data_IF_485631481548
#
_entry.id   IF_485631481548
#
_cell.length_a   1.000
_cell.length_b   1.000
_cell.length_c   1.000
_cell.angle_alpha   90.00
_cell.angle_beta   90.00
_cell.angle_gamma   90.00
#
_symmetry.space_group_name_H-M   'P 1'
#
loop_
_entity.id
_entity.type
_entity.pdbx_description
1 polymer ?
#
# COMPACT_ATOMS: atom_id res chain seq x y z
N UNK A 1 75.92 18.21 -38.01
CA UNK A 1 74.57 17.07 -38.09
C UNK A 1 73.60 17.45 -37.90
N UNK A 2 73.33 18.44 -37.12
CA UNK A 2 72.07 19.50 -37.02
C UNK A 2 71.55 20.30 -38.10
N UNK A 3 72.16 20.61 -38.71
CA UNK A 3 71.65 21.68 -40.70
C UNK A 3 71.12 20.51 -41.56
N UNK A 4 71.66 19.26 -41.53
CA UNK A 4 71.18 18.65 -42.31
C UNK A 4 69.63 17.80 -42.15
N UNK A 5 69.20 18.14 -40.76
CA UNK A 5 68.21 17.82 -40.24
C UNK A 5 67.04 18.71 -39.97
N UNK A 6 67.68 20.06 -39.84
CA UNK A 6 67.05 20.89 -40.20
C UNK A 6 66.37 21.41 -41.38
N UNK A 7 67.18 21.24 -42.51
CA UNK A 7 67.19 21.29 -43.81
C UNK A 7 66.17 20.21 -44.08
N UNK A 8 65.71 19.29 -43.90
CA UNK A 8 65.22 18.09 -44.37
C UNK A 8 63.38 18.20 -43.52
N UNK A 9 63.74 18.55 -42.16
CA UNK A 9 62.69 19.11 -41.45
C UNK A 9 61.90 20.33 -42.30
N UNK A 10 62.30 21.59 -43.14
CA UNK A 10 62.16 22.59 -43.75
C UNK A 10 61.42 21.93 -44.82
N UNK A 11 61.82 20.86 -45.63
CA UNK A 11 61.27 20.28 -46.54
C UNK A 11 60.35 19.55 -46.67
N UNK A 12 59.92 19.09 -45.82
CA UNK A 12 58.74 17.98 -44.82
C UNK A 12 57.70 19.19 -44.05
N UNK A 13 57.80 20.35 -43.87
CA UNK A 13 57.18 20.65 -42.67
C UNK A 13 55.50 20.52 -42.40
N UNK A 14 55.14 20.17 -43.92
CA UNK A 14 53.58 20.14 -44.60
C UNK A 14 53.17 19.24 -44.04
N UNK A 15 54.07 18.03 -44.09
CA UNK A 15 53.53 16.20 -44.05
C UNK A 15 53.54 16.22 -42.36
N UNK A 16 55.01 16.99 -41.51
CA UNK A 16 54.94 16.88 -40.24
C UNK A 16 53.65 17.60 -39.53
N UNK A 17 53.06 18.63 -40.03
CA UNK A 17 52.14 19.28 -39.23
C UNK A 17 50.86 18.69 -39.80
N UNK A 18 50.30 17.94 -40.88
CA UNK A 18 49.50 17.28 -41.46
C UNK A 18 49.47 15.86 -40.22
N UNK A 19 50.41 15.04 -39.91
CA UNK A 19 51.08 14.02 -39.29
C UNK A 19 50.58 14.26 -37.72
N UNK A 20 50.96 15.41 -37.07
CA UNK A 20 50.74 15.74 -36.01
C UNK A 20 49.28 16.01 -35.59
N UNK A 21 48.66 16.82 -36.65
CA UNK A 21 47.01 17.12 -36.23
C UNK A 21 45.95 15.96 -36.54
N UNK A 22 46.60 14.58 -37.11
CA UNK A 22 45.64 13.61 -37.56
C UNK A 22 45.80 12.92 -35.69
N UNK A 23 47.38 12.68 -35.36
CA UNK A 23 47.44 12.17 -34.05
C UNK A 23 46.94 12.62 -33.20
N UNK A 24 47.35 13.85 -32.95
CA UNK A 24 46.56 14.88 -32.20
C UNK A 24 45.33 14.46 -31.98
N UNK A 25 44.38 14.61 -33.46
CA UNK A 25 42.91 14.32 -33.35
C UNK A 25 42.46 13.54 -32.78
N UNK A 26 43.09 12.41 -33.52
CA UNK A 26 42.81 10.70 -33.20
C UNK A 26 43.45 10.17 -31.53
N UNK A 27 43.71 11.13 -30.63
CA UNK A 27 44.34 11.61 -29.40
C UNK A 27 43.16 11.68 -28.33
N UNK A 28 42.75 13.23 -29.22
CA UNK A 28 41.64 13.82 -27.97
C UNK A 28 40.34 13.57 -28.70
N UNK A 29 40.19 12.59 -29.33
CA UNK A 29 38.76 12.37 -30.35
C UNK A 29 38.36 10.86 -29.12
N UNK A 30 39.74 10.02 -29.08
CA UNK A 30 39.37 9.00 -28.13
C UNK A 30 39.69 9.04 -26.61
N UNK A 31 40.35 9.93 -26.29
CA UNK A 31 39.74 10.55 -24.77
C UNK A 31 38.80 10.80 -24.74
N UNK A 32 38.33 11.92 -25.29
CA UNK A 32 36.79 12.25 -25.50
C UNK A 32 35.40 11.33 -25.49
N UNK A 33 35.89 9.87 -26.03
CA UNK A 33 35.19 8.59 -26.55
C UNK A 33 35.15 8.04 -25.00
N UNK A 34 36.34 7.96 -24.64
CA UNK A 34 36.70 7.19 -22.83
C UNK A 34 35.63 7.75 -22.16
N UNK A 35 36.16 9.10 -21.92
CA UNK A 35 35.40 9.94 -21.11
C UNK A 35 33.82 10.42 -20.95
N UNK A 36 33.74 10.28 -22.21
CA UNK A 36 32.04 10.27 -22.77
C UNK A 36 31.47 8.97 -22.19
N UNK A 37 31.99 7.47 -22.72
CA UNK A 37 31.57 6.65 -22.13
C UNK A 37 31.75 6.06 -20.22
N UNK A 38 32.25 6.70 -20.09
CA UNK A 38 32.51 6.92 -18.58
C UNK A 38 31.76 7.73 -17.80
N UNK A 39 31.30 8.65 -18.05
CA UNK A 39 30.42 10.11 -18.20
C UNK A 39 28.73 9.16 -17.90
N UNK A 40 28.63 8.44 -19.10
CA UNK A 40 27.25 7.82 -19.19
C UNK A 40 27.15 6.30 -18.49
N UNK A 41 28.08 5.78 -18.19
CA UNK A 41 28.25 4.47 -17.59
C UNK A 41 27.76 4.88 -15.49
N UNK A 42 28.97 5.88 -15.30
CA UNK A 42 28.21 6.77 -14.10
C UNK A 42 27.00 7.46 -13.61
N UNK A 43 26.62 7.90 -14.73
CA UNK A 43 25.05 8.73 -14.62
C UNK A 43 24.15 7.45 -14.56
N UNK A 44 24.09 6.04 -15.42
CA UNK A 44 23.25 5.20 -15.36
C UNK A 44 23.23 4.40 -14.07
N UNK A 45 24.39 3.94 -13.44
CA UNK A 45 24.73 3.75 -12.26
C UNK A 45 24.34 4.75 -11.11
N UNK A 46 24.28 5.89 -11.19
CA UNK A 46 23.75 6.79 -10.27
C UNK A 46 22.46 6.37 -9.99
N UNK A 47 21.86 6.59 -10.90
CA UNK A 47 20.06 6.72 -11.32
C UNK A 47 19.69 5.19 -10.76
N UNK A 48 20.37 4.39 -11.10
CA UNK A 48 20.23 3.18 -10.80
C UNK A 48 20.00 2.65 -9.10
N UNK A 49 21.65 3.10 -8.91
CA UNK A 49 21.40 3.28 -7.25
C UNK A 49 20.13 3.80 -6.88
N UNK A 50 19.85 5.03 -7.13
CA UNK A 50 18.67 6.12 -6.58
C UNK A 50 17.60 5.48 -6.54
N UNK A 51 17.37 4.99 -7.97
CA UNK A 51 15.91 4.24 -7.97
C UNK A 51 15.60 2.65 -6.88
N UNK A 52 17.15 2.01 -6.86
CA UNK A 52 16.84 0.78 -5.83
C UNK A 52 16.74 1.30 -4.42
N UNK A 53 17.49 2.45 -3.94
CA UNK A 53 17.68 3.27 -2.86
C UNK A 53 16.08 3.42 -3.04
N UNK A 54 15.45 4.14 -3.62
CA UNK A 54 14.05 4.58 -3.39
C UNK A 54 12.75 3.19 -3.13
N UNK A 55 13.38 2.40 -4.15
CA UNK A 55 12.52 0.82 -3.96
C UNK A 55 12.70 0.23 -2.40
N UNK A 56 14.20 -0.03 -1.83
CA UNK A 56 14.18 -0.36 -0.39
C UNK A 56 13.31 0.47 0.48
N UNK A 57 13.59 1.70 0.86
CA UNK A 57 12.89 2.22 1.46
C UNK A 57 11.24 2.74 1.56
N UNK A 58 11.10 2.28 0.36
CA UNK A 58 9.41 2.16 0.12
C UNK A 58 8.90 0.59 0.35
N UNK A 59 9.51 -0.52 0.37
CA UNK A 59 9.33 -1.66 0.73
C UNK A 59 9.58 -1.79 2.18
N UNK A 60 10.42 -1.41 3.15
CA UNK A 60 10.56 -0.93 4.33
C UNK A 60 9.27 0.19 4.96
N UNK A 61 9.00 0.58 4.25
CA UNK A 61 8.14 1.44 4.73
C UNK A 61 6.59 0.68 4.82
N UNK A 62 5.97 -0.25 3.45
CA UNK A 62 5.27 -1.12 3.20
C UNK A 62 4.55 -2.02 4.73
N UNK A 63 6.40 -2.58 4.99
CA UNK A 63 6.60 -3.74 6.48
C UNK A 63 5.97 -2.85 7.55
N UNK A 64 6.87 -1.40 7.35
CA UNK A 64 6.24 -1.03 8.50
C UNK A 64 4.50 -0.78 9.14
N UNK A 65 4.10 -0.14 7.64
CA UNK A 65 2.52 -0.35 7.50
C UNK A 65 1.89 -1.54 7.63
N UNK A 66 2.23 -2.29 7.54
CA UNK A 66 1.44 -3.72 7.53
C UNK A 66 1.77 -3.93 9.41
N UNK A 67 2.65 -4.04 10.22
CA UNK A 67 2.94 -4.07 10.83
C UNK A 67 2.27 -3.35 12.26
N UNK A 68 1.88 -1.71 11.24
CA UNK A 68 0.96 -0.58 12.18
C UNK A 68 -0.23 -1.14 11.94
N UNK A 69 -0.73 -1.60 10.93
CA UNK A 69 -2.24 -1.98 10.69
C UNK A 69 -2.73 -3.09 12.14
N UNK A 70 -1.57 -4.06 11.86
CA UNK A 70 -2.42 -5.37 13.28
C UNK A 70 -1.89 -4.92 14.12
N UNK A 71 -0.63 -3.92 14.98
CA UNK A 71 -1.14 -3.36 15.94
C UNK A 71 -2.54 -2.48 16.12
N UNK A 72 -2.93 -1.64 15.47
CA UNK A 72 -3.86 -0.93 15.36
C UNK A 72 -5.13 -1.54 15.36
N UNK A 73 -5.58 -3.15 15.11
CA UNK A 73 -6.88 -4.00 14.80
C UNK A 73 -7.52 -4.12 16.08
N UNK A 74 -6.39 -4.38 17.36
CA UNK A 74 -6.99 -4.51 18.66
C UNK A 74 -7.39 -3.66 19.21
N UNK A 75 -7.10 -1.92 19.36
CA UNK A 75 -7.91 -0.85 19.66
C UNK A 75 -9.27 -0.86 19.08
N UNK A 76 -8.58 -1.00 17.69
CA UNK A 76 -10.31 -0.76 16.73
C UNK A 76 -11.16 -1.65 17.08
N UNK A 77 -10.81 -2.89 17.46
CA UNK A 77 -11.75 -4.27 17.70
C UNK A 77 -12.46 -3.57 18.83
N UNK A 78 -11.74 -3.32 19.97
CA UNK A 78 -12.34 -2.60 21.32
C UNK A 78 -12.86 -1.86 21.34
N UNK A 79 -12.79 -0.81 20.56
CA UNK A 79 -13.26 0.77 20.47
C UNK A 79 -15.14 -0.11 19.69
N UNK A 80 -14.91 -0.90 18.66
CA UNK A 80 -15.62 -1.17 18.09
C UNK A 80 -16.86 -2.19 19.13
N UNK A 81 -16.71 -2.81 19.72
CA UNK A 81 -17.26 -3.48 20.80
C UNK A 81 -17.82 -2.87 21.79
N UNK A 82 -16.86 -1.89 22.80
CA UNK A 82 -17.16 -1.36 23.43
C UNK A 82 -18.67 -0.46 22.95
N UNK A 83 -19.07 0.36 21.84
CA UNK A 83 -19.90 0.93 21.35
C UNK A 83 -20.85 0.43 20.97
N UNK A 84 -20.66 -1.29 20.25
CA UNK A 84 -21.86 -2.16 19.55
C UNK A 84 -21.70 -3.28 20.35
N UNK A 85 -22.06 -3.08 21.86
CA UNK A 85 -22.04 -4.37 22.55
C UNK A 85 -22.93 -5.52 22.02
N UNK A 86 -22.57 -6.14 21.56
CA UNK A 86 -23.81 -7.31 21.89
C UNK A 86 -24.01 -8.45 22.96
N UNK A 87 -23.00 -8.52 23.41
CA UNK A 87 -23.00 -9.64 24.28
C UNK A 87 -23.46 -9.44 26.00
N UNK A 88 -23.52 -7.96 26.05
CA UNK A 88 -24.95 -8.02 26.97
C UNK A 88 -26.24 -7.79 26.90
N UNK A 89 -26.98 -7.74 25.60
CA UNK A 89 -27.99 -8.49 24.95
C UNK A 89 -28.03 -9.69 25.27
N UNK A 90 -26.85 -10.64 24.93
CA UNK A 90 -26.92 -12.03 24.57
C UNK A 90 -27.01 -12.57 26.10
N UNK A 91 -26.39 -12.19 27.16
CA UNK A 91 -26.24 -12.23 28.81
C UNK A 91 -27.80 -12.42 28.99
N UNK A 92 -28.23 -10.82 28.84
CA UNK A 92 -29.90 -10.54 29.00
C UNK A 92 -30.94 -11.27 28.63
N UNK A 93 -30.05 -12.08 27.43
CA UNK A 93 -31.33 -12.94 26.83
C UNK A 93 -31.48 -14.35 27.30
N UNK A 94 -30.35 -15.23 28.23
CA UNK A 94 -30.04 -15.80 28.69
C UNK A 94 -31.31 -16.48 30.10
N UNK A 95 -31.53 -14.70 30.79
CA UNK A 95 -32.18 -14.31 31.73
C UNK A 95 -33.66 -14.68 31.85
N UNK A 96 -33.90 -15.38 30.51
CA UNK A 96 -35.35 -15.70 29.96
C UNK A 96 -35.75 -14.25 30.80
N UNK A 97 -35.73 -12.61 30.18
CA UNK A 97 -36.48 -11.74 30.45
C UNK A 97 -37.66 -11.62 29.58
N UNK A 98 -39.37 -10.89 30.44
CA UNK A 98 -40.14 -11.01 29.94
C UNK A 98 -40.14 -9.87 28.14
N UNK A 99 -39.21 -8.72 28.13
CA UNK A 99 -39.22 -8.23 26.68
C UNK A 99 -38.22 -8.62 25.58
N UNK A 100 -38.30 -10.19 26.09
CA UNK A 100 -37.39 -10.93 24.96
C UNK A 100 -37.28 -10.69 23.62
N UNK A 101 -38.80 -10.22 22.79
CA UNK A 101 -38.60 -9.39 21.44
C UNK A 101 -37.96 -8.14 21.34
N UNK A 102 -37.86 -7.73 22.31
CA UNK A 102 -37.38 -5.88 21.83
C UNK A 102 -35.99 -6.10 22.19
N UNK A 103 -35.20 -7.09 22.81
CA UNK A 103 -33.83 -7.64 23.16
C UNK A 103 -33.67 -8.10 21.53
N UNK A 104 -34.42 -9.24 21.13
CA UNK A 104 -33.91 -9.79 20.00
C UNK A 104 -33.75 -8.87 18.75
N UNK A 105 -34.49 -7.64 18.27
CA UNK A 105 -34.94 -6.94 17.53
C UNK A 105 -33.48 -5.60 17.96
N UNK A 106 -33.14 -5.53 19.47
CA UNK A 106 -31.99 -4.59 19.21
C UNK A 106 -31.17 -5.22 19.11
N UNK A 107 -31.01 -6.24 19.34
CA UNK A 107 -29.63 -7.62 18.84
C UNK A 107 -29.49 -7.89 17.07
N UNK A 108 -30.15 -7.80 16.71
CA UNK A 108 -30.05 -8.09 15.24
C UNK A 108 -29.66 -6.33 14.76
N UNK A 109 -30.11 -4.90 15.04
CA UNK A 109 -29.88 -4.07 15.00
C UNK A 109 -28.12 -4.09 15.04
N UNK A 110 -27.98 -4.43 16.24
CA UNK A 110 -26.50 -4.06 16.74
C UNK A 110 -25.67 -4.94 16.04
N UNK A 111 -25.70 -6.50 15.66
CA UNK A 111 -25.09 -7.40 15.24
C UNK A 111 -24.72 -6.85 13.75
N UNK A 112 -25.76 -6.80 13.09
CA UNK A 112 -25.48 -5.85 11.90
C UNK A 112 -24.58 -4.96 11.38
N UNK A 113 -25.45 -3.34 12.09
CA UNK A 113 -23.90 -2.43 12.42
C UNK A 113 -23.09 -2.84 12.69
N UNK A 114 -22.74 -3.54 13.69
CA UNK A 114 -21.16 -3.54 14.12
C UNK A 114 -20.55 -4.69 13.10
N UNK A 115 -20.82 -5.66 12.25
CA UNK A 115 -20.27 -5.67 11.78
C UNK A 115 -19.93 -5.11 10.11
N UNK A 116 -20.71 -4.51 10.04
CA UNK A 116 -20.59 -3.44 8.68
C UNK A 116 -19.70 -2.36 8.92
N UNK A 117 -19.69 -1.77 10.60
CA UNK A 117 -18.63 -0.54 10.80
C UNK A 117 -17.11 -1.30 11.05
N UNK A 118 -17.06 -2.47 11.44
CA UNK A 118 -15.87 -3.33 11.16
C UNK A 118 -15.40 -3.70 10.33
N UNK A 119 -16.60 -3.86 8.90
CA UNK A 119 -15.61 -3.87 7.36
C UNK A 119 -15.05 -2.32 6.99
N UNK A 120 -16.07 -1.44 7.32
CA UNK A 120 -15.67 0.39 7.31
C UNK A 120 -14.66 0.60 7.83
N UNK A 121 -14.18 0.49 9.05
CA UNK A 121 -13.60 1.19 9.93
C UNK A 121 -12.16 -0.20 9.03
N UNK A 122 -11.65 -1.04 9.29
CA UNK A 122 -11.03 -1.78 8.83
C UNK A 122 -10.49 -1.49 7.72
N UNK A 123 -11.18 -1.53 6.67
CA UNK A 123 -10.67 -0.61 5.06
C UNK A 123 -9.96 0.53 5.20
N UNK A 124 -10.76 1.45 5.68
CA UNK A 124 -10.26 2.91 6.21
C UNK A 124 -9.26 3.04 6.95
N UNK A 125 -8.91 2.18 8.01
CA UNK A 125 -7.50 1.74 8.86
C UNK A 125 -6.40 1.46 7.75
N UNK A 126 -6.45 0.56 7.24
CA UNK A 126 -5.50 0.12 6.21
C UNK A 126 -5.02 1.15 5.10
N UNK A 127 -6.16 1.81 4.46
CA UNK A 127 -5.59 3.01 3.53
C UNK A 127 -5.63 3.80 4.06
N UNK A 128 -5.85 4.42 4.85
CA UNK A 128 -5.24 5.73 5.42
C UNK A 128 -4.17 5.68 6.19
N UNK A 129 -3.65 4.27 6.88
CA UNK A 129 -2.27 4.25 7.47
C UNK A 129 -1.56 4.13 6.07
N UNK A 130 -1.69 3.68 4.90
CA UNK A 130 -0.99 3.64 3.72
C UNK A 130 -0.40 4.87 3.27
N UNK A 131 -1.65 6.05 3.32
CA UNK A 131 -1.24 7.13 2.99
C UNK A 131 -0.28 7.69 3.82
N UNK A 132 -0.69 7.77 5.36
CA UNK A 132 -0.22 8.73 6.24
C UNK A 132 1.38 8.38 6.14
N UNK A 133 2.04 6.98 6.31
CA UNK A 133 2.88 6.47 5.78
C UNK A 133 3.75 6.33 4.92
N UNK A 134 3.49 6.84 3.63
CA UNK A 134 3.61 6.78 2.44
C UNK A 134 4.23 8.26 2.24
N UNK A 135 3.16 9.29 3.06
CA UNK A 135 3.80 10.53 2.82
C UNK A 135 4.83 10.88 3.94
N UNK A 136 4.56 10.66 5.11
CA UNK A 136 5.86 10.72 5.95
C UNK A 136 7.51 9.76 5.73
N UNK A 137 6.98 8.97 5.15
CA UNK A 137 8.12 7.84 4.34
C UNK A 137 8.74 8.77 3.31
N UNK A 138 8.12 9.84 2.77
CA UNK A 138 8.31 10.47 1.39
C UNK A 138 9.45 11.87 1.82
N UNK A 139 8.73 12.73 2.87
CA UNK A 139 9.17 13.42 3.25
C UNK A 139 11.16 13.07 4.02
N UNK A 140 10.71 11.61 4.71
CA UNK A 140 11.83 11.36 5.43
C UNK A 140 13.03 10.69 4.64
N UNK A 141 12.55 10.38 3.55
CA UNK A 141 13.58 10.14 2.20
C UNK A 141 14.22 11.55 2.11
N UNK A 142 13.36 12.45 1.83
CA UNK A 142 13.95 13.55 1.31
C UNK A 142 14.67 14.40 2.57
N UNK A 143 14.53 14.16 4.12
CA UNK A 143 15.14 15.15 4.60
C UNK A 143 16.41 14.07 5.24
N UNK A 144 16.40 12.68 5.15
CA UNK A 144 17.37 12.12 4.85
C UNK A 144 18.95 12.60 3.92
N UNK A 145 18.06 13.16 2.47
CA UNK A 145 19.08 13.57 1.34
C UNK A 145 19.67 15.68 1.82
N UNK A 146 18.80 15.64 2.84
CA UNK A 146 18.79 17.47 3.03
C UNK A 146 18.99 17.59 4.37
N UNK A 147 20.18 17.78 4.80
CA UNK A 147 20.38 18.59 6.33
C UNK A 147 20.02 19.73 6.59
N UNK A 148 18.82 19.73 7.56
CA UNK A 148 17.99 20.97 7.78
C UNK A 148 16.96 20.47 8.71
N UNK A 149 16.88 20.60 9.91
CA UNK A 149 15.63 21.23 11.05
C UNK A 149 14.63 21.89 10.60
N UNK A 150 13.22 21.83 10.41
CA UNK A 150 12.24 22.85 10.43
C UNK A 150 10.96 22.47 11.76
N UNK A 151 10.88 24.03 12.58
CA UNK A 151 9.95 23.44 13.31
C UNK A 151 8.74 22.84 12.92
N UNK A 152 7.84 21.64 13.98
CA UNK A 152 7.44 20.68 13.89
C UNK A 152 5.96 21.30 14.02
N UNK A 153 5.86 22.12 14.33
CA UNK A 153 4.04 22.46 13.94
C UNK A 153 3.88 22.91 12.75
N UNK A 154 4.34 23.58 11.94
CA UNK A 154 4.28 23.85 10.52
C UNK A 154 4.46 22.59 9.84
N UNK A 155 5.28 22.01 9.99
CA UNK A 155 5.32 20.59 9.09
C UNK A 155 4.29 19.82 9.45
N UNK A 156 3.73 19.40 10.48
CA UNK A 156 2.36 18.98 11.05
C UNK A 156 1.42 19.42 10.30
N UNK A 157 0.99 20.92 10.19
CA UNK A 157 -0.20 21.10 9.81
C UNK A 157 0.10 20.65 7.77
N UNK A 158 1.54 20.80 7.81
CA UNK A 158 1.57 20.41 5.85
C UNK A 158 1.29 19.40 5.84
N UNK A 159 1.44 18.42 6.67
CA UNK A 159 1.90 17.01 6.38
C UNK A 159 0.17 16.66 6.38
N UNK A 160 -0.93 17.34 7.56
CA UNK A 160 -2.33 17.08 7.29
C UNK A 160 -3.03 17.66 6.42
N UNK A 161 -2.42 19.26 5.88
CA UNK A 161 -3.23 19.33 5.19
C UNK A 161 -2.94 18.41 3.65
N UNK A 162 -1.64 17.99 3.02
CA UNK A 162 -1.56 16.89 2.22
C UNK A 162 -1.90 15.79 2.14
N UNK A 163 -2.22 15.19 3.44
CA UNK A 163 -2.87 13.98 3.62
C UNK A 163 -4.41 14.19 3.45
N UNK A 164 -5.35 15.09 3.74
CA UNK A 164 -6.39 15.52 3.15
C UNK A 164 -6.39 15.65 1.52
N UNK A 165 -5.80 16.05 0.98
CA UNK A 165 -5.92 16.35 0.05
C UNK A 165 -5.71 14.91 -0.94
N UNK A 166 -5.06 14.20 -0.31
CA UNK A 166 -4.84 12.63 -1.04
C UNK A 166 -6.00 11.99 -0.30
N UNK A 167 -6.67 12.07 0.47
CA UNK A 167 -7.85 11.54 0.96
C UNK A 167 -8.97 12.32 -0.10
N UNK A 168 -9.58 13.80 -0.35
CA UNK A 168 -10.33 14.07 -1.20
C UNK A 168 -10.04 13.88 -2.43
N UNK A 169 -8.93 13.37 -2.94
CA UNK A 169 -8.66 12.92 -4.08
C UNK A 169 -9.37 11.46 -5.33
N UNK A 170 -9.75 11.46 -5.91
CA UNK A 170 -10.51 10.15 -6.86
C UNK A 170 -9.96 8.84 -6.90
N UNK A 171 -8.14 9.05 -7.02
CA UNK A 171 -7.62 7.79 -7.09
C UNK A 171 -7.70 7.58 -5.26
N UNK A 172 -7.74 7.97 -4.11
CA UNK A 172 -8.25 7.45 -2.72
C UNK A 172 -9.95 6.73 -3.15
N UNK A 173 -10.39 7.40 -3.58
CA UNK A 173 -11.83 6.97 -3.34
C UNK A 173 -12.29 5.75 -4.12
N UNK A 174 -11.80 5.64 -5.44
CA UNK A 174 -11.31 4.71 -6.27
C UNK A 174 -10.74 3.56 -5.13
N UNK A 175 -9.41 3.36 -4.87
CA UNK A 175 -9.12 2.48 -3.94
C UNK A 175 -9.51 2.17 -2.33
N UNK A 176 -10.17 2.79 -2.02
CA UNK A 176 -11.07 2.57 -0.89
C UNK A 176 -12.37 1.74 -1.33
N UNK A 177 -13.54 2.76 -2.53
CA UNK A 177 -14.30 0.88 -2.94
C UNK A 177 -13.78 0.26 -3.18
N UNK A 178 -12.17 -0.31 -4.12
CA UNK A 178 -11.86 -1.04 -4.05
C UNK A 178 -11.64 -2.57 -3.33
N UNK A 179 -11.10 -1.85 -1.80
CA UNK A 179 -11.21 -2.18 -0.56
C UNK A 179 -12.14 -2.76 0.18
N UNK A 180 -13.25 -2.13 0.17
CA UNK A 180 -14.65 -2.41 0.98
C UNK A 180 -15.61 -3.69 0.03
N UNK A 181 -15.17 -3.16 -1.50
CA UNK A 181 -15.77 -4.39 -2.24
C UNK A 181 -15.24 -5.79 -1.94
N UNK A 182 -14.14 -5.90 -1.89
CA UNK A 182 -13.19 -6.75 -1.92
C UNK A 182 -13.62 -7.61 -0.20
N UNK A 183 -13.62 -6.81 0.89
CA UNK A 183 -14.01 -6.87 2.18
C UNK A 183 -15.22 -7.41 2.40
N UNK A 184 -16.38 -6.71 1.77
CA UNK A 184 -17.90 -7.37 1.59
C UNK A 184 -18.04 -8.69 0.80
N UNK A 185 -17.33 -9.26 -0.14
CA UNK A 185 -16.74 -10.45 -0.91
C UNK A 185 -15.99 -11.41 0.11
N UNK A 186 -15.42 -11.21 0.40
CA UNK A 186 -14.95 -11.69 2.36
C UNK A 186 -15.81 -12.15 3.25
N UNK A 187 -16.53 -11.08 3.83
CA UNK A 187 -17.53 -11.44 4.31
C UNK A 187 -18.70 -12.16 3.80
N UNK A 188 -18.92 -12.29 3.14
CA UNK A 188 -19.95 -12.79 2.20
C UNK A 188 -19.46 -14.87 2.30
N UNK A 189 -18.20 -14.36 1.87
CA UNK A 189 -17.42 -16.27 1.51
C UNK A 189 -17.86 -16.34 3.05
N UNK A 190 -17.05 -15.80 4.05
CA UNK A 190 -17.23 -16.46 5.32
C UNK A 190 -18.41 -16.67 6.07
N UNK A 191 -19.32 -16.03 5.41
CA UNK A 191 -21.09 -16.24 5.53
C UNK A 191 -21.54 -17.52 5.03
N UNK A 192 -21.23 -17.53 3.69
CA UNK A 192 -21.30 -18.60 2.37
C UNK A 192 -21.30 -19.91 3.46
N UNK A 193 -20.67 -20.44 4.11
CA UNK A 193 -19.82 -21.36 5.05
C UNK A 193 -21.26 -22.25 5.75
N UNK A 194 -21.81 -20.88 6.77
CA UNK A 194 -23.29 -21.37 7.18
C UNK A 194 -24.47 -21.62 6.59
N UNK A 195 -24.45 -21.49 5.35
CA UNK A 195 -25.87 -21.90 4.77
C UNK A 195 -25.57 -23.06 3.66
N UNK A 196 -24.28 -23.72 4.11
CA UNK A 196 -24.09 -25.00 3.44
C UNK A 196 -25.15 -25.74 4.21
N UNK A 197 -25.61 -27.13 3.42
CA UNK A 197 -26.52 -28.19 4.06
C UNK A 197 -25.32 -29.28 4.59
N UNK A 198 -25.94 -29.62 5.46
CA UNK A 198 -25.50 -30.66 6.23
C UNK A 198 -24.70 -31.91 5.13
N UNK A 199 -23.68 -32.62 5.20
CA UNK A 199 -23.11 -34.01 4.31
C UNK A 199 -24.08 -34.70 5.36
N UNK A 200 -24.84 -35.22 4.08
CA UNK A 200 -25.38 -36.60 4.76
C UNK A 200 -26.86 -37.15 3.86
N UNK A 201 -27.61 -36.15 3.26
CA UNK A 201 -28.65 -36.12 2.51
C UNK A 201 -28.39 -36.80 1.17
N UNK A 202 -27.20 -37.02 0.52
CA UNK A 202 -27.14 -37.55 -1.11
C UNK A 202 -27.67 -38.80 -1.08
N UNK A 203 -28.42 -39.13 -1.78
CA UNK A 203 -29.01 -40.01 -2.38
C UNK A 203 -28.49 -40.12 -3.81
N UNK A 204 -27.88 -41.47 -4.51
CA UNK A 204 -26.69 -41.42 -5.44
C UNK A 204 -27.06 -40.50 -6.76
N UNK A 205 -28.66 -39.91 -7.28
CA UNK A 205 -29.30 -39.22 -8.43
C UNK A 205 -29.49 -38.19 -8.22
N UNK A 206 -29.07 -37.11 -8.05
CA UNK A 206 -29.07 -35.65 -8.19
C UNK A 206 -28.34 -35.14 -9.04
N UNK A 207 -28.67 -34.48 -10.18
CA UNK A 207 -27.58 -33.88 -11.22
C UNK A 207 -26.81 -32.82 -10.48
N UNK A 208 -25.31 -32.02 -10.90
CA UNK A 208 -24.76 -31.75 -10.14
C UNK A 208 -24.60 -29.98 -9.90
N UNK A 209 -26.41 -29.90 -10.68
CA UNK A 209 -26.70 -28.50 -10.71
C UNK A 209 -27.80 -27.60 -9.27
N UNK A 210 -28.20 -28.71 -8.15
CA UNK A 210 -29.02 -28.16 -7.06
C UNK A 210 -28.10 -27.47 -6.20
N UNK A 211 -27.60 -26.21 -6.65
CA UNK A 211 -27.35 -24.90 -5.79
C UNK A 211 -28.99 -24.68 -4.97
N UNK A 212 -29.40 -25.76 -3.98
CA UNK A 212 -30.30 -25.20 -3.14
C UNK A 212 -30.42 -24.17 -2.28
N UNK A 213 -31.12 -23.09 -2.68
CA UNK A 213 -31.17 -21.90 -1.85
C UNK A 213 -31.20 -22.18 -0.65
N UNK A 214 -30.42 -22.17 0.59
CA UNK A 214 -30.61 -22.47 1.84
C UNK A 214 -30.99 -21.24 2.40
N UNK A 215 -31.89 -21.36 2.70
CA UNK A 215 -32.63 -20.21 3.29
C UNK A 215 -32.58 -20.35 4.73
N UNK A 216 -32.11 -19.85 5.62
CA UNK A 216 -32.07 -19.35 6.87
C UNK A 216 -32.99 -18.78 7.86
N UNK A 217 -33.69 -18.87 8.87
CA UNK A 217 -34.08 -17.66 9.67
C UNK A 217 -33.69 -16.70 10.37
N UNK A 218 -33.90 -15.49 10.41
CA UNK A 218 -33.12 -14.08 10.51
C UNK A 218 -32.30 -14.69 12.20
N UNK A 219 -33.11 -15.25 13.12
CA UNK A 219 -32.78 -15.42 14.61
C UNK A 219 -31.79 -16.08 14.22
N UNK A 220 -31.63 -17.05 13.43
CA UNK A 220 -29.73 -17.93 13.48
C UNK A 220 -28.73 -17.05 12.55
N UNK A 221 -29.15 -16.02 11.51
CA UNK A 221 -28.57 -14.91 11.04
C UNK A 221 -27.81 -14.50 11.73
N UNK A 222 -28.42 -13.56 12.96
CA UNK A 222 -27.99 -12.79 13.54
C UNK A 222 -26.13 -13.34 14.64
N UNK A 223 -26.23 -14.32 15.09
CA UNK A 223 -25.49 -14.77 15.52
C UNK A 223 -23.96 -15.38 15.36
N UNK A 224 -24.47 -15.26 13.48
CA UNK A 224 -23.17 -15.82 12.55
C UNK A 224 -22.83 -14.63 12.13
N UNK A 225 -23.54 -13.28 12.21
CA UNK A 225 -22.98 -12.39 11.76
C UNK A 225 -22.50 -11.52 12.84
N UNK A 226 -22.95 -11.94 14.18
CA UNK A 226 -22.28 -11.46 14.90
C UNK A 226 -20.64 -11.52 15.55
N UNK A 227 -20.61 -12.76 15.06
CA UNK A 227 -19.14 -13.67 15.27
C UNK A 227 -18.16 -13.53 14.42
N UNK A 228 -18.40 -12.31 13.19
CA UNK A 228 -17.90 -11.88 11.88
C UNK A 228 -16.85 -10.88 12.77
N UNK A 229 -16.73 -10.34 13.58
CA UNK A 229 -16.14 -9.35 14.15
C UNK A 229 -14.80 -9.95 14.41
N UNK A 230 -14.62 -11.10 15.06
CA UNK A 230 -13.58 -11.87 15.35
C UNK A 230 -12.65 -12.23 14.22
N UNK A 231 -13.22 -12.28 12.88
CA UNK A 231 -12.56 -12.43 12.03
C UNK A 231 -11.99 -11.53 11.13
N UNK A 232 -12.90 -10.34 11.03
CA UNK A 232 -12.56 -9.19 10.59
C UNK A 232 -11.72 -8.47 11.00
N UNK A 233 -11.54 -8.36 12.39
CA UNK A 233 -10.74 -7.70 13.57
C UNK A 233 -9.74 -8.93 14.00
N UNK A 234 -9.33 -9.90 14.02
CA UNK A 234 -8.63 -10.90 14.20
C UNK A 234 -7.23 -9.97 14.38
N UNK A 235 -6.37 -10.38 16.20
CA UNK A 235 -5.11 -10.36 16.34
C UNK A 235 -3.82 -10.96 15.34
N UNK A 236 -4.51 -11.91 15.00
CA UNK A 236 -3.77 -13.21 14.49
C UNK A 236 -3.81 -12.62 13.06
N UNK A 237 -3.15 -12.98 12.01
CA UNK A 237 -3.58 -12.39 11.08
C UNK A 237 -4.58 -12.98 10.11
N UNK A 238 -5.79 -13.02 10.21
CA UNK A 238 -6.78 -13.50 9.27
C UNK A 238 -6.40 -13.40 7.79
N UNK A 239 -7.35 -14.50 7.07
CA UNK A 239 -7.10 -14.37 5.69
C UNK A 239 -7.94 -12.99 4.87
N UNK A 240 -8.80 -12.31 5.87
CA UNK A 240 -9.24 -11.21 5.70
C UNK A 240 -8.18 -10.17 5.33
N UNK A 241 -7.65 -9.53 6.67
CA UNK A 241 -6.36 -8.68 6.88
C UNK A 241 -5.30 -9.20 6.09
N UNK A 242 -5.27 -10.42 5.40
CA UNK A 242 -4.14 -10.35 5.04
C UNK A 242 -4.85 -10.18 3.10
N UNK A 243 -5.25 -10.22 3.08
CA UNK A 243 -6.38 -10.26 1.50
C UNK A 243 -5.97 -8.71 1.13
N UNK A 244 -6.04 -7.83 2.75
CA UNK A 244 -6.70 -6.35 2.18
C UNK A 244 -4.94 -6.00 2.11
N UNK A 245 -4.43 -6.44 2.65
CA UNK A 245 -2.89 -5.88 3.03
C UNK A 245 -2.41 -6.22 1.91
N UNK A 246 -2.61 -7.37 1.22
CA UNK A 246 -1.81 -7.53 0.41
C UNK A 246 -1.96 -7.26 -1.22
N UNK A 247 -3.35 -6.60 -1.20
CA UNK A 247 -3.90 -6.37 -2.90
C UNK A 247 -3.11 -5.27 -3.41
N UNK A 248 -2.62 -5.66 -4.59
CA UNK A 248 -1.42 -4.98 -5.50
C UNK A 248 -1.91 -3.09 -6.18
N UNK A 249 -3.29 -2.98 -5.91
CA UNK A 249 -4.00 -2.33 -6.38
C UNK A 249 -3.55 -0.72 -4.90
N UNK A 250 -3.94 -1.51 -3.96
CA UNK A 250 -3.44 -0.61 -3.22
C UNK A 250 -1.92 -0.39 -2.69
N UNK A 251 -1.05 -1.25 -3.10
CA UNK A 251 0.37 -1.05 -2.91
C UNK A 251 1.26 -0.58 -4.65
N UNK A 252 0.20 -0.68 -5.47
CA UNK A 252 0.24 0.40 -6.30
C UNK A 252 0.48 1.67 -6.13
N UNK A 253 -1.45 2.27 -5.26
CA UNK A 253 -1.46 3.36 -4.96
C UNK A 253 -0.50 3.97 -3.92
N UNK A 254 -0.04 3.12 -2.76
CA UNK A 254 0.85 3.73 -1.83
C UNK A 254 2.25 3.84 -2.63
N UNK A 255 2.53 3.25 -3.45
CA UNK A 255 3.93 3.36 -4.44
C UNK A 255 4.07 4.59 -4.99
N UNK A 256 2.76 4.99 -5.94
CA UNK A 256 1.95 6.38 -6.35
C UNK A 256 2.26 7.72 -5.24
N UNK A 257 2.00 7.68 -4.01
CA UNK A 257 1.79 8.47 -2.91
C UNK A 257 2.90 8.56 -2.59
N UNK A 258 4.00 7.57 -2.40
CA UNK A 258 5.31 7.45 -1.81
C UNK A 258 6.34 8.02 -2.96
N UNK A 259 6.10 8.01 -4.17
CA UNK A 259 6.79 8.94 -5.21
C UNK A 259 6.44 9.91 -5.61
N UNK A 260 5.13 10.43 -5.11
CA UNK A 260 4.92 12.05 -5.54
C UNK A 260 5.71 13.01 -4.46
N UNK A 261 5.51 12.35 -3.15
CA UNK A 261 6.24 12.95 -1.58
C UNK A 261 7.53 12.37 -1.40
N UNK A 262 8.85 11.63 -2.47
CA UNK A 262 9.96 11.55 -2.45
C UNK A 262 10.52 12.14 -3.70
N UNK A 263 10.22 12.67 -4.66
CA UNK A 263 10.85 13.53 -5.68
C UNK A 263 10.93 14.76 -5.14
N UNK A 264 12.38 15.58 -5.02
CA UNK A 264 12.46 16.65 -4.98
C UNK A 264 11.38 17.56 -5.96
N UNK A 265 10.67 18.55 -5.57
CA UNK A 265 10.00 19.47 -6.01
C UNK A 265 10.88 20.63 -6.64
N UNK A 266 11.39 20.05 -8.01
CA UNK A 266 12.06 20.68 -8.47
C UNK A 266 10.93 21.78 -9.60
N UNK A 267 11.04 22.69 -8.51
CA UNK A 267 10.24 24.17 -9.12
C UNK A 267 9.79 24.51 -10.30
N UNK A 268 8.37 23.84 -10.53
CA UNK A 268 7.29 24.45 -11.45
C UNK A 268 7.33 25.60 -11.39
N UNK A 269 8.27 26.66 -12.19
CA UNK A 269 7.97 27.78 -12.49
C UNK A 269 7.33 27.83 -13.99
#
# INVERSE_FOLDING_TARGET
MFSSVWNFIKRHKKKFIFTGAVVGGVYIFGRYAQKKIRDIQEKEATEYIAQARRQFHFESNQRTCNMTVLSMLPPLREAVVAQLNSETLTTLLKTKPANKLEIWEDLKIISFTRTIVAVYSTCMLVVLLRVQLNIVGGYLYLDNSACGLTENDVMTIRLLNETRDVLDSPDFGTILNICLNRAFSLLLDNLAEFFRPPPGDSAPNSAPDSLAAVSLPLAKIIPIINGQINSICSETPSLFVQDLLLNDQVKEFAANVYESFSTPQELQK
#
